data_IF_547771457951
#
_entry.id   IF_547771457951
#
_cell.length_a   1.000
_cell.length_b   1.000
_cell.length_c   1.000
_cell.angle_alpha   90.00
_cell.angle_beta   90.00
_cell.angle_gamma   90.00
#
_symmetry.space_group_name_H-M   'P 1'
#
loop_
_entity.id
_entity.type
_entity.pdbx_description
1 polymer ?
#
# COMPACT_ATOMS: atom_id res chain seq x y z
N UNK A 1 -6.31 -35.63 42.86
CA UNK A 1 -6.73 -34.43 42.70
C UNK A 1 -5.91 -33.50 42.32
N UNK A 2 -5.93 -33.77 41.06
CA UNK A 2 -4.24 -32.87 40.59
C UNK A 2 -4.39 -32.94 38.76
N UNK A 3 -4.27 -34.35 38.31
CA UNK A 3 -4.47 -34.12 36.80
C UNK A 3 -5.29 -33.76 35.98
N UNK A 4 -6.66 -34.18 36.41
CA UNK A 4 -7.96 -33.64 35.75
C UNK A 4 -7.75 -32.12 35.81
N UNK A 5 -7.23 -31.42 36.71
CA UNK A 5 -7.28 -29.59 36.75
C UNK A 5 -6.52 -29.33 35.84
N UNK A 6 -5.33 -29.97 35.62
CA UNK A 6 -3.97 -29.49 34.67
C UNK A 6 -4.26 -29.60 33.47
N UNK A 7 -4.74 -30.93 33.05
CA UNK A 7 -5.56 -30.83 31.73
C UNK A 7 -6.49 -30.21 31.34
N UNK A 8 -7.43 -29.34 32.59
CA UNK A 8 -8.18 -28.47 32.41
C UNK A 8 -7.69 -27.35 31.90
N UNK A 9 -6.67 -26.69 32.76
CA UNK A 9 -5.89 -25.36 32.44
C UNK A 9 -4.77 -25.55 30.99
N UNK A 10 -4.49 -26.38 30.58
CA UNK A 10 -4.12 -26.54 29.61
C UNK A 10 -4.73 -26.64 28.18
N UNK A 11 -6.06 -26.97 28.12
CA UNK A 11 -6.95 -27.08 27.31
C UNK A 11 -7.52 -25.28 27.07
N UNK A 12 -7.44 -24.84 28.10
CA UNK A 12 -8.22 -23.62 28.61
C UNK A 12 -6.70 -22.43 28.44
N UNK A 13 -5.58 -22.92 28.26
CA UNK A 13 -4.09 -22.37 27.52
C UNK A 13 -4.14 -22.07 26.19
N UNK A 14 -4.46 -23.30 25.70
CA UNK A 14 -4.72 -23.42 24.21
C UNK A 14 -5.43 -23.28 23.47
N UNK A 15 -6.81 -23.43 23.81
CA UNK A 15 -8.14 -22.36 23.32
C UNK A 15 -7.70 -20.61 23.31
N UNK A 16 -7.24 -20.19 24.68
CA UNK A 16 -6.77 -19.06 24.52
C UNK A 16 -6.26 -18.29 23.79
N UNK A 17 -4.84 -19.46 23.84
CA UNK A 17 -4.07 -19.06 22.80
C UNK A 17 -4.19 -18.96 21.18
N UNK A 18 -5.14 -20.01 20.50
CA UNK A 18 -6.06 -20.29 19.77
C UNK A 18 -6.87 -18.85 19.35
N UNK A 19 -7.85 -18.41 19.97
CA UNK A 19 -8.57 -17.67 20.16
C UNK A 19 -7.68 -15.85 20.12
N UNK A 20 -6.67 -15.59 20.78
CA UNK A 20 -5.39 -14.96 20.97
C UNK A 20 -4.68 -14.42 19.34
N UNK A 21 -4.30 -15.60 19.11
CA UNK A 21 -4.18 -15.84 17.32
C UNK A 21 -5.19 -15.27 16.55
N UNK A 22 -6.27 -15.72 16.78
CA UNK A 22 -7.60 -15.34 15.69
C UNK A 22 -7.89 -13.85 15.86
N UNK A 23 -7.18 -13.25 17.37
CA UNK A 23 -7.25 -11.91 16.77
C UNK A 23 -6.62 -11.09 16.60
N UNK A 24 -5.36 -11.43 16.66
CA UNK A 24 -4.35 -10.39 16.26
C UNK A 24 -4.12 -10.44 14.61
N UNK A 25 -5.02 -11.10 13.57
CA UNK A 25 -4.98 -11.04 12.48
C UNK A 25 -6.35 -9.94 11.77
N UNK A 26 -7.25 -8.55 12.61
CA UNK A 26 -7.51 -8.11 13.00
C UNK A 26 -7.07 -7.08 13.01
N UNK A 27 -5.65 -6.79 13.97
CA UNK A 27 -5.15 -5.49 14.24
C UNK A 27 -3.54 -5.58 13.70
N UNK A 28 -3.96 -6.59 13.00
CA UNK A 28 -2.75 -6.17 11.97
C UNK A 28 -2.88 -5.25 10.91
N UNK A 29 -1.98 -3.90 10.08
CA UNK A 29 -2.16 -3.43 9.27
C UNK A 29 -2.20 -4.37 8.09
N UNK A 30 -2.79 -3.52 7.08
CA UNK A 30 -3.35 -4.40 5.61
C UNK A 30 -2.33 -4.60 4.77
N UNK A 31 -1.80 -5.41 4.37
CA UNK A 31 -0.83 -5.83 2.84
C UNK A 31 -0.81 -4.95 2.28
N UNK A 32 -0.01 -3.83 1.60
CA UNK A 32 -0.20 -2.93 0.65
C UNK A 32 0.91 -3.34 -0.06
N UNK A 33 0.79 -3.68 -1.35
CA UNK A 33 1.25 -4.14 -2.62
C UNK A 33 1.13 -2.98 -3.91
N UNK A 34 2.12 -2.46 -4.23
CA UNK A 34 2.14 -1.32 -5.63
C UNK A 34 3.09 -1.59 -6.46
N UNK A 35 1.84 -2.12 -7.39
CA UNK A 35 2.79 -2.95 -8.75
C UNK A 35 3.18 -1.57 -9.64
N UNK A 36 2.13 -0.32 -9.94
CA UNK A 36 3.09 0.88 -10.93
C UNK A 36 2.31 2.08 -9.70
N UNK A 37 3.12 3.10 -9.92
CA UNK A 37 4.59 2.59 -10.06
C UNK A 37 5.84 2.17 -9.60
N UNK A 38 6.80 1.82 -10.35
CA UNK A 38 8.09 1.26 -9.40
C UNK A 38 9.00 2.44 -8.81
N UNK A 39 9.71 2.58 -7.42
CA UNK A 39 10.56 3.46 -7.07
C UNK A 39 11.08 4.26 -7.62
N UNK A 40 11.50 5.48 -7.66
CA UNK A 40 12.24 6.19 -8.00
C UNK A 40 12.18 6.39 -9.50
N UNK A 41 10.88 6.58 -10.03
CA UNK A 41 10.47 6.56 -11.48
C UNK A 41 10.82 8.02 -12.09
N UNK A 42 12.07 7.93 -13.12
CA UNK A 42 11.73 9.17 -13.82
C UNK A 42 10.99 8.84 -15.42
N UNK A 43 10.18 10.10 -15.58
CA UNK A 43 9.48 9.93 -16.75
C UNK A 43 8.73 11.28 -17.30
N UNK A 44 8.94 11.65 -18.64
CA UNK A 44 8.15 12.65 -19.25
C UNK A 44 6.79 12.52 -19.67
N UNK A 45 5.97 11.57 -19.07
CA UNK A 45 4.84 11.62 -19.01
C UNK A 45 3.71 12.67 -18.08
N UNK A 46 3.19 13.43 -18.24
CA UNK A 46 2.46 14.25 -17.44
C UNK A 46 1.28 13.53 -16.18
N UNK A 47 0.98 12.20 -16.73
CA UNK A 47 0.05 11.29 -16.01
C UNK A 47 0.76 10.11 -15.85
N UNK A 48 0.41 9.48 -14.49
CA UNK A 48 0.49 7.97 -14.25
C UNK A 48 -0.77 7.31 -13.49
N UNK A 49 -0.75 5.93 -13.65
CA UNK A 49 -1.72 5.09 -13.42
C UNK A 49 -0.83 4.49 -12.03
N UNK A 50 -1.82 4.86 -10.82
CA UNK A 50 -1.16 4.49 -9.54
C UNK A 50 -1.70 2.32 -9.85
N UNK A 51 -1.29 2.13 -9.67
CA UNK A 51 -2.03 0.58 -9.11
C UNK A 51 -1.19 -0.45 -8.50
N UNK A 52 -1.94 -1.09 -7.90
CA UNK A 52 -1.46 -1.55 -6.14
C UNK A 52 -2.60 -2.87 -6.06
N UNK A 53 -2.44 -3.35 -4.84
CA UNK A 53 -3.29 -4.34 -4.20
C UNK A 53 -3.04 -4.22 -2.46
N UNK A 54 -4.34 -4.50 -1.96
CA UNK A 54 -4.32 -3.95 -0.41
C UNK A 54 -4.88 -5.14 -0.14
N UNK A 55 -5.27 -5.76 1.62
CA UNK A 55 -6.27 -6.92 1.70
C UNK A 55 -7.86 -6.06 1.01
N UNK A 56 -8.28 -7.35 1.54
CA UNK A 56 -10.18 -7.17 1.13
C UNK A 56 -10.41 -6.25 2.25
N UNK A 57 -11.60 -5.03 1.68
CA UNK A 57 -12.11 -4.33 2.39
C UNK A 57 -11.07 -3.23 3.39
N UNK A 58 -10.00 -3.28 2.78
CA UNK A 58 -9.45 -1.56 3.39
C UNK A 58 -9.40 -1.12 2.42
N UNK A 59 -9.19 0.31 3.55
CA UNK A 59 -9.83 1.59 2.75
C UNK A 59 -8.55 2.04 2.02
N UNK A 60 -7.76 2.40 1.11
CA UNK A 60 -6.98 3.22 0.19
C UNK A 60 -7.29 4.68 0.06
N UNK A 61 -6.29 5.11 0.46
CA UNK A 61 -6.00 6.72 0.32
C UNK A 61 -4.22 7.12 -0.12
N UNK A 62 -4.54 7.96 -2.14
CA UNK A 62 -3.70 8.28 -2.24
C UNK A 62 -3.85 9.81 -2.22
N UNK A 63 -2.67 10.24 -1.89
CA UNK A 63 -2.24 11.99 -1.46
C UNK A 63 -3.70 12.08 -0.83
N UNK A 64 -3.68 11.90 -0.16
CA UNK A 64 -5.04 12.62 1.05
C UNK A 64 -6.20 12.35 0.22
N UNK A 65 -6.69 11.75 -0.84
CA UNK A 65 -8.27 11.96 -1.27
C UNK A 65 -8.25 10.04 -1.30
N UNK A 66 -9.53 9.60 -1.04
CA UNK A 66 -9.70 8.16 -0.76
C UNK A 66 -10.21 7.70 -2.34
N UNK A 67 -10.01 6.53 -2.19
CA UNK A 67 -10.04 5.63 -3.75
C UNK A 67 -10.94 4.35 -3.63
N UNK A 68 -11.88 4.20 -4.46
CA UNK A 68 -12.35 2.80 -4.52
C UNK A 68 -11.64 1.75 -4.90
N UNK A 69 -11.93 0.86 -3.70
CA UNK A 69 -11.03 -0.56 -3.84
C UNK A 69 -12.23 -1.29 -4.64
N UNK A 70 -11.43 -2.44 -5.34
CA UNK A 70 -12.19 -3.87 -5.83
C UNK A 70 -12.44 -4.70 -4.62
N UNK A 71 -13.42 -6.05 -4.96
CA UNK A 71 -14.04 -6.42 -3.45
C UNK A 71 -12.87 -7.75 -3.69
N UNK A 72 -11.81 -7.57 -4.01
CA UNK A 72 -10.69 -8.45 -4.26
C UNK A 72 -9.35 -7.53 -3.62
N UNK A 73 -9.52 -6.38 -2.99
CA UNK A 73 -8.76 -5.49 -2.18
C UNK A 73 -7.76 -4.97 -3.65
N UNK A 74 -8.04 -4.90 -5.21
CA UNK A 74 -6.97 -3.99 -6.28
C UNK A 74 -7.67 -2.59 -6.22
N UNK A 75 -6.58 -1.76 -6.35
CA UNK A 75 -7.14 -0.48 -7.14
C UNK A 75 -6.67 0.06 -7.81
N UNK A 76 -7.04 0.91 -9.04
CA UNK A 76 -6.46 1.74 -9.57
C UNK A 76 -6.58 3.46 -9.43
N UNK A 77 -5.67 4.65 -9.59
CA UNK A 77 -6.13 5.62 -9.97
C UNK A 77 -5.12 6.58 -11.01
N UNK A 78 -5.50 6.78 -12.26
CA UNK A 78 -4.69 8.43 -12.69
C UNK A 78 -4.32 9.66 -12.23
N UNK A 79 -3.33 9.51 -11.59
CA UNK A 79 -2.88 10.59 -11.34
C UNK A 79 -1.82 11.99 -12.34
N UNK A 80 -2.57 13.02 -12.21
CA UNK A 80 -1.72 13.72 -13.48
C UNK A 80 -0.71 14.14 -12.10
N UNK A 81 0.54 14.60 -13.20
CA UNK A 81 1.67 15.06 -12.63
C UNK A 81 2.06 16.32 -12.87
N UNK A 82 2.85 17.29 -11.56
CA UNK A 82 3.07 18.36 -11.97
C UNK A 82 4.95 18.43 -12.40
N UNK A 83 5.35 19.31 -13.08
CA UNK A 83 6.43 19.33 -13.51
C UNK A 83 7.74 19.34 -12.51
N UNK A 84 9.02 18.38 -12.33
CA UNK A 84 9.85 18.83 -11.33
C UNK A 84 9.25 17.00 -10.23
N UNK A 85 9.79 17.41 -9.12
CA UNK A 85 9.58 16.08 -8.44
C UNK A 85 7.93 15.80 -7.89
N UNK A 86 7.06 14.34 -7.62
CA UNK A 86 6.06 14.48 -7.07
C UNK A 86 6.29 13.31 -5.96
N UNK A 87 5.73 13.69 -5.66
CA UNK A 87 5.60 13.20 -3.79
C UNK A 87 4.65 12.06 -3.54
N UNK A 88 4.31 10.91 -3.82
CA UNK A 88 2.70 10.31 -3.99
C UNK A 88 3.17 9.50 -2.72
N UNK A 89 1.90 9.68 -1.60
CA UNK A 89 1.58 9.08 -0.81
C UNK A 89 0.69 8.18 -0.67
N UNK A 90 0.55 6.80 -0.63
CA UNK A 90 -0.39 5.71 -0.75
C UNK A 90 -0.66 5.07 0.78
N UNK A 91 -1.80 4.96 1.48
CA UNK A 91 -2.30 4.42 2.73
C UNK A 91 -3.39 3.57 2.90
N UNK A 92 -3.14 2.12 3.18
CA UNK A 92 -4.39 1.43 3.27
C UNK A 92 -4.61 1.43 4.76
N UNK A 93 -5.79 1.33 4.80
CA UNK A 93 -6.49 1.04 6.48
C UNK A 93 -7.62 0.27 6.54
N UNK A 94 -7.38 -0.46 7.25
CA UNK A 94 -8.94 -1.78 7.77
C UNK A 94 -9.64 -0.93 9.33
N UNK A 95 -10.80 -1.03 9.69
CA UNK A 95 -11.29 -0.64 10.51
C UNK A 95 -10.86 -0.50 11.63
N UNK A 96 -10.49 -1.27 11.96
CA UNK A 96 -9.81 -1.42 13.47
C UNK A 96 -8.05 -1.49 13.09
N UNK A 97 -7.89 -1.36 12.12
CA UNK A 97 -5.67 -1.96 12.10
C UNK A 97 -5.16 -0.90 12.18
N UNK A 98 -3.95 -0.58 12.35
CA UNK A 98 -2.63 1.17 12.29
C UNK A 98 -2.63 0.80 10.41
N UNK A 99 -2.63 1.66 10.09
CA UNK A 99 -2.63 2.35 8.55
C UNK A 99 -1.28 1.45 7.97
N UNK A 100 -0.85 1.31 6.80
CA UNK A 100 0.26 0.68 6.47
C UNK A 100 0.52 2.36 5.27
N UNK A 101 1.53 2.63 5.20
CA UNK A 101 2.36 3.87 4.22
C UNK A 101 2.86 3.03 3.58
N UNK A 102 3.08 3.86 2.08
CA UNK A 102 3.94 3.94 1.06
C UNK A 102 4.26 5.22 0.56
N UNK A 103 5.31 5.35 0.19
CA UNK A 103 5.65 6.70 -0.75
C UNK A 103 6.11 6.45 -1.98
N UNK A 104 5.83 7.17 -2.72
CA UNK A 104 6.85 6.82 -4.25
C UNK A 104 6.99 8.25 -4.46
N UNK A 105 8.24 8.47 -4.69
CA UNK A 105 8.55 9.67 -5.77
C UNK A 105 8.46 9.86 -6.92
N UNK A 106 8.29 10.85 -8.01
CA UNK A 106 8.62 10.62 -9.20
C UNK A 106 8.61 11.71 -9.86
N UNK A 107 9.93 11.81 -10.81
CA UNK A 107 10.54 12.93 -11.21
C UNK A 107 9.85 12.97 -12.56
N UNK A 108 9.29 14.24 -13.44
CA UNK A 108 9.10 14.77 -14.37
C UNK A 108 10.58 14.92 -15.04
N UNK A 109 11.09 14.88 -16.39
CA UNK A 109 12.16 15.60 -16.70
C UNK A 109 11.65 16.00 -17.99
N UNK A 110 11.86 17.75 -18.74
CA UNK A 110 11.51 18.06 -19.40
C UNK A 110 11.93 17.55 -20.93
N UNK A 111 11.16 16.95 -21.93
CA UNK A 111 11.51 16.09 -23.10
C UNK A 111 11.89 17.44 -23.90
N UNK A 112 11.87 18.24 -23.76
CA UNK A 112 12.39 19.36 -24.45
C UNK A 112 13.91 19.70 -24.19
N UNK A 113 14.13 18.96 -23.24
CA UNK A 113 16.51 19.13 -22.75
C UNK A 113 16.47 17.78 -24.02
N UNK A 114 15.87 16.27 -23.71
CA UNK A 114 16.24 15.94 -24.82
C UNK A 114 16.99 15.74 -26.25
N UNK A 115 15.50 16.92 -26.88
CA UNK A 115 15.60 16.94 -28.00
C UNK A 115 16.76 18.30 -28.80
N UNK A 116 16.93 19.24 -27.18
CA UNK A 116 18.12 19.93 -27.55
C UNK A 116 19.40 19.43 -27.49
N UNK A 117 19.19 18.59 -26.66
CA UNK A 117 20.62 18.00 -26.42
C UNK A 117 21.21 16.93 -28.07
N UNK A 118 20.66 16.64 -28.64
CA UNK A 118 20.26 16.00 -29.68
C UNK A 118 20.98 16.12 -30.99
N UNK A 119 19.94 17.98 -31.24
CA UNK A 119 20.53 18.51 -31.96
C UNK A 119 21.56 19.61 -31.70
N UNK A 120 22.15 19.61 -30.56
CA UNK A 120 23.74 20.18 -30.59
C UNK A 120 24.73 19.71 -31.23
N UNK A 121 24.68 18.21 -31.08
CA UNK A 121 25.51 17.52 -31.54
C UNK A 121 25.89 16.90 -32.54
N UNK A 122 24.96 17.39 -34.13
CA UNK A 122 24.80 17.06 -35.51
C UNK A 122 24.90 18.71 -36.17
#
# INVERSE_FOLDING_TARGET
MTISRLVGVIVIVVLLSYFGFQLHLLWSPPALLLSSPPPDLITSERSIEIVGRTDPGAKVVINNTPIPTGGDGTFSKLLVLNKGINNITISAKKRYSRSRVVERQILIQDSENLSRANNSIN
#
